data_IF_468695052621
#
_entry.id   IF_468695052621
#
_cell.length_a   1.000
_cell.length_b   1.000
_cell.length_c   1.000
_cell.angle_alpha   90.00
_cell.angle_beta   90.00
_cell.angle_gamma   90.00
#
_symmetry.space_group_name_H-M   'P 1'
#
loop_
_entity.id
_entity.type
_entity.pdbx_description
1 polymer ?
#
# COMPACT_ATOMS: atom_id res chain seq x y z
N UNK A 1 -22.78 -0.24 4.24
CA UNK A 1 -22.00 -1.87 3.55
C UNK A 1 -22.75 -2.98 4.40
N UNK A 2 -23.62 -3.28 5.07
CA UNK A 2 -23.94 -4.36 5.41
C UNK A 2 -25.04 -4.89 4.75
N UNK A 3 -25.38 -3.78 3.52
CA UNK A 3 -25.86 -4.86 2.33
C UNK A 3 -25.63 -5.01 1.33
N UNK A 4 -24.16 -4.92 1.09
CA UNK A 4 -23.50 -5.32 -0.29
C UNK A 4 -22.62 -6.61 0.14
N UNK A 5 -22.51 -7.04 1.50
CA UNK A 5 -22.00 -8.03 2.44
C UNK A 5 -22.89 -9.12 2.39
N UNK A 6 -24.18 -8.95 2.31
CA UNK A 6 -25.29 -9.59 1.61
C UNK A 6 -25.21 -10.05 0.22
N UNK A 7 -24.71 -9.70 -0.66
CA UNK A 7 -24.99 -9.70 -2.00
C UNK A 7 -23.05 -9.80 -2.67
N UNK A 8 -22.82 -10.95 -2.19
CA UNK A 8 -21.61 -11.57 -2.32
C UNK A 8 -22.00 -11.58 -3.99
N UNK A 9 -22.93 -12.86 -4.47
CA UNK A 9 -23.44 -12.76 -6.01
C UNK A 9 -22.74 -11.36 -6.98
N UNK A 10 -22.90 -10.43 -5.82
CA UNK A 10 -22.99 -9.13 -6.80
C UNK A 10 -21.41 -8.55 -7.23
N UNK A 11 -20.73 -9.09 -6.40
CA UNK A 11 -19.02 -9.04 -6.27
C UNK A 11 -18.92 -9.92 -7.39
N UNK A 12 -19.34 -10.86 -7.46
CA UNK A 12 -19.02 -11.93 -7.92
C UNK A 12 -19.04 -11.14 -9.79
N UNK A 13 -20.67 -10.57 -9.83
CA UNK A 13 -20.73 -9.81 -11.24
C UNK A 13 -20.02 -8.79 -11.75
N UNK A 14 -19.32 -8.13 -10.39
CA UNK A 14 -18.48 -7.22 -10.76
C UNK A 14 -17.21 -7.96 -11.15
N UNK A 15 -16.49 -8.87 -10.56
CA UNK A 15 -15.61 -9.35 -10.55
C UNK A 15 -14.98 -10.11 -12.17
N UNK A 16 -16.88 -10.58 -12.73
CA UNK A 16 -16.48 -11.54 -13.99
C UNK A 16 -16.65 -10.31 -15.03
N UNK A 17 -17.30 -9.00 -14.85
CA UNK A 17 -17.09 -7.96 -16.10
C UNK A 17 -15.97 -7.31 -16.05
N UNK A 18 -14.82 -7.13 -14.43
CA UNK A 18 -14.34 -6.76 -15.14
C UNK A 18 -13.04 -7.60 -15.03
N UNK A 19 -13.15 -8.82 -14.93
CA UNK A 19 -12.07 -9.48 -15.98
C UNK A 19 -12.48 -9.51 -17.54
N UNK A 20 -13.10 -9.59 -17.93
CA UNK A 20 -13.58 -9.12 -19.48
C UNK A 20 -13.38 -7.95 -20.24
N UNK A 21 -13.47 -6.60 -19.68
CA UNK A 21 -13.28 -5.56 -19.53
C UNK A 21 -11.19 -5.36 -19.77
N UNK A 22 -10.93 -5.99 -18.41
CA UNK A 22 -9.60 -5.98 -18.49
C UNK A 22 -8.65 -7.28 -19.83
N UNK A 23 -9.43 -7.91 -20.09
CA UNK A 23 -9.16 -8.83 -21.19
C UNK A 23 -9.22 -8.12 -22.51
N UNK A 24 -10.23 -7.24 -22.65
CA UNK A 24 -10.39 -6.46 -23.88
C UNK A 24 -9.08 -5.43 -23.97
N UNK A 25 -9.44 -4.53 -22.92
CA UNK A 25 -8.17 -3.50 -22.68
C UNK A 25 -6.62 -4.15 -22.80
N UNK A 26 -6.44 -5.48 -22.27
CA UNK A 26 -5.02 -5.79 -22.99
C UNK A 26 -5.11 -6.03 -24.32
N UNK A 27 -5.87 -6.15 -25.40
CA UNK A 27 -6.00 -6.80 -26.64
C UNK A 27 -6.33 -5.16 -27.86
N UNK A 28 -6.57 -4.26 -26.82
CA UNK A 28 -6.44 -3.06 -28.00
C UNK A 28 -5.85 -1.67 -27.12
N UNK A 29 -4.83 -1.32 -27.91
CA UNK A 29 -3.78 -0.09 -27.93
C UNK A 29 -4.92 1.13 -27.47
N UNK A 30 -5.77 1.32 -28.36
CA UNK A 30 -7.32 2.69 -28.06
C UNK A 30 -7.87 2.52 -27.10
N UNK A 31 -8.10 2.89 -25.79
CA UNK A 31 -9.24 2.88 -25.22
C UNK A 31 -9.79 3.81 -25.36
N UNK A 32 -11.50 3.80 -25.18
CA UNK A 32 -12.42 4.56 -25.23
C UNK A 32 -12.42 5.16 -23.77
N UNK A 33 -12.34 6.68 -23.17
CA UNK A 33 -12.19 7.41 -22.21
C UNK A 33 -13.53 6.63 -21.28
N UNK A 34 -14.51 6.00 -22.00
CA UNK A 34 -15.49 5.68 -21.37
C UNK A 34 -15.75 4.12 -20.71
N UNK A 35 -14.79 3.36 -21.47
CA UNK A 35 -13.88 2.32 -20.44
C UNK A 35 -13.45 2.07 -19.40
N UNK A 36 -12.15 3.08 -19.64
CA UNK A 36 -10.85 3.64 -18.75
C UNK A 36 -12.15 3.60 -17.63
N UNK A 37 -12.86 5.24 -17.55
CA UNK A 37 -13.94 5.10 -16.55
C UNK A 37 -14.38 4.04 -15.68
N UNK A 38 -15.11 3.73 -16.94
CA UNK A 38 -16.10 2.56 -16.26
C UNK A 38 -15.15 1.50 -15.38
N UNK A 39 -13.48 0.89 -15.55
CA UNK A 39 -12.97 0.28 -15.24
C UNK A 39 -11.97 0.73 -13.92
N UNK A 40 -11.79 2.25 -13.75
CA UNK A 40 -11.24 2.99 -12.71
C UNK A 40 -12.56 3.32 -11.69
N UNK A 41 -13.95 2.91 -11.87
CA UNK A 41 -15.31 2.95 -11.04
C UNK A 41 -15.10 1.70 -10.49
N UNK A 42 -14.74 0.67 -11.11
CA UNK A 42 -14.77 -0.79 -10.64
C UNK A 42 -14.18 -1.15 -10.03
N UNK A 43 -12.40 -0.78 -10.15
CA UNK A 43 -11.55 -0.61 -9.38
C UNK A 43 -11.35 -0.11 -7.74
N UNK A 44 -12.32 1.80 -8.19
CA UNK A 44 -12.03 1.97 -6.90
C UNK A 44 -13.45 1.32 -6.27
N UNK A 45 -14.50 0.72 -6.49
CA UNK A 45 -15.64 0.39 -6.01
C UNK A 45 -14.76 -1.10 -5.11
N UNK A 46 -14.50 -1.83 -5.68
CA UNK A 46 -13.84 -3.15 -5.23
C UNK A 46 -12.74 -2.07 -4.02
N UNK A 47 -11.81 -1.37 -4.49
CA UNK A 47 -10.91 -1.44 -3.21
C UNK A 47 -11.82 -0.58 -2.13
N UNK A 48 -12.73 0.35 -2.18
CA UNK A 48 -14.18 0.83 -1.21
C UNK A 48 -14.11 -0.24 -0.23
N UNK A 49 -14.63 -1.93 -0.61
CA UNK A 49 -14.87 -2.96 -0.36
C UNK A 49 -14.17 -3.81 0.41
N UNK A 50 -13.25 -3.72 -0.23
CA UNK A 50 -12.21 -4.60 0.41
C UNK A 50 -11.81 -4.83 2.12
N UNK A 51 -12.17 -3.52 2.56
CA UNK A 51 -12.34 -3.66 4.63
C UNK A 51 -13.40 -4.55 4.58
N UNK A 52 -13.84 -4.99 4.30
CA UNK A 52 -14.97 -5.98 4.51
C UNK A 52 -14.50 -7.07 4.35
N UNK A 53 -13.97 -7.91 5.65
CA UNK A 53 -13.47 -9.40 5.68
C UNK A 53 -14.20 -10.19 4.34
N UNK A 54 -15.50 -10.63 4.30
CA UNK A 54 -16.02 -11.55 3.74
C UNK A 54 -16.11 -11.03 2.12
N UNK A 55 -15.58 -9.68 2.14
CA UNK A 55 -15.69 -9.32 0.42
C UNK A 55 -13.72 -9.45 0.07
N UNK A 56 -13.16 -9.03 0.95
CA UNK A 56 -11.65 -9.39 0.66
C UNK A 56 -11.19 -11.09 0.38
N UNK A 57 -12.50 -12.05 1.20
CA UNK A 57 -11.78 -13.43 0.98
C UNK A 57 -12.46 -13.84 -0.46
N UNK A 58 -13.42 -12.99 -0.87
CA UNK A 58 -14.27 -13.93 -1.97
C UNK A 58 -13.42 -13.09 -3.19
N UNK A 59 -12.79 -12.02 -3.30
CA UNK A 59 -12.32 -11.52 -4.09
C UNK A 59 -10.34 -12.38 -4.35
N UNK A 60 -10.38 -12.78 -2.76
CA UNK A 60 -9.07 -13.59 -3.17
C UNK A 60 -9.32 -14.71 -3.48
N UNK A 61 -10.78 -15.41 -2.93
CA UNK A 61 -11.17 -16.62 -4.25
C UNK A 61 -11.20 -16.85 -5.75
N UNK A 62 -11.02 -15.81 -6.24
CA UNK A 62 -11.33 -15.18 -7.55
C UNK A 62 -10.09 -15.24 -8.85
N UNK A 63 -9.13 -15.02 -8.00
CA UNK A 63 -8.06 -15.77 -8.30
C UNK A 63 -7.43 -14.14 -9.56
N UNK A 64 -7.79 -13.18 -9.34
CA UNK A 64 -7.89 -11.82 -9.95
C UNK A 64 -6.57 -11.26 -10.28
N UNK A 65 -5.57 -11.63 -9.55
CA UNK A 65 -4.04 -11.20 -9.03
C UNK A 65 -3.35 -11.31 -10.45
N UNK A 66 -3.65 -11.96 -11.28
CA UNK A 66 -3.08 -12.05 -12.45
C UNK A 66 -3.39 -11.32 -13.72
N UNK A 67 -4.82 -11.12 -13.53
CA UNK A 67 -5.71 -10.34 -14.17
C UNK A 67 -5.25 -8.94 -13.80
N UNK A 68 -5.23 -7.88 -12.28
CA UNK A 68 -4.82 -7.22 -12.12
C UNK A 68 -3.19 -7.22 -12.89
N UNK A 69 -2.73 -7.88 -12.41
CA UNK A 69 -1.05 -7.85 -12.89
C UNK A 69 -0.91 -6.99 -14.50
N UNK A 70 -2.04 -7.35 -15.55
CA UNK A 70 -1.94 -7.16 -16.73
C UNK A 70 -2.42 -5.57 -16.63
N UNK A 71 -3.26 -5.16 -16.45
CA UNK A 71 -3.03 -3.59 -16.10
C UNK A 71 -2.61 -3.03 -15.03
N UNK A 72 -1.44 -3.58 -14.34
CA UNK A 72 -0.36 -2.75 -13.60
C UNK A 72 0.50 -2.69 -14.49
N UNK A 73 0.53 -3.05 -16.03
CA UNK A 73 2.22 -2.94 -16.52
C UNK A 73 1.36 -2.01 -17.71
N UNK A 74 0.15 -1.55 -17.80
CA UNK A 74 -0.60 -0.82 -19.06
C UNK A 74 0.15 0.65 -18.81
N UNK A 75 -0.05 1.20 -20.69
CA UNK A 75 0.28 2.88 -19.77
C UNK A 75 -0.72 3.93 -19.09
N UNK A 76 -1.74 3.14 -18.60
CA UNK A 76 -2.60 4.29 -17.76
C UNK A 76 -1.93 3.99 -16.37
N UNK A 77 -1.97 5.47 -16.19
CA UNK A 77 -1.21 5.55 -14.72
C UNK A 77 -2.50 5.49 -13.81
N UNK A 78 -3.80 6.14 -14.05
CA UNK A 78 -4.48 6.14 -13.23
C UNK A 78 -5.04 4.79 -12.83
N UNK A 79 -4.93 3.70 -14.08
CA UNK A 79 -5.55 2.58 -14.20
C UNK A 79 -4.82 1.98 -13.13
N UNK A 80 -2.95 2.20 -13.66
CA UNK A 80 -1.62 1.25 -12.37
C UNK A 80 -2.10 1.67 -11.19
N UNK A 81 -2.11 3.00 -11.05
CA UNK A 81 -2.42 3.73 -9.50
C UNK A 81 -3.64 2.66 -8.67
N UNK A 82 -4.88 2.70 -9.29
CA UNK A 82 -5.96 1.99 -8.80
C UNK A 82 -5.44 0.17 -8.70
N UNK A 83 -5.05 -0.14 -9.44
CA UNK A 83 -4.95 -1.58 -9.39
C UNK A 83 -3.71 -2.13 -8.01
N UNK A 84 -2.50 -1.16 -7.94
CA UNK A 84 -2.03 -1.32 -7.25
C UNK A 84 -2.35 -1.56 -6.37
N UNK A 85 -3.67 -0.77 -5.17
CA UNK A 85 -4.25 -1.00 -3.86
C UNK A 85 -4.52 -2.30 -4.16
N UNK A 86 -5.98 -2.81 -5.08
CA UNK A 86 -6.26 -4.13 -5.19
C UNK A 86 -5.36 -5.54 -5.03
N UNK A 87 -4.07 -5.35 -6.30
CA UNK A 87 -2.98 -6.45 -5.74
C UNK A 87 -2.62 -6.47 -4.23
N UNK A 88 -2.29 -4.94 -3.60
CA UNK A 88 -1.62 -5.24 -2.73
C UNK A 88 -2.16 -5.70 -1.00
N UNK A 89 -3.59 -5.59 -1.31
CA UNK A 89 -4.75 -6.67 -0.13
C UNK A 89 -4.90 -7.93 -0.67
N UNK A 90 -4.54 -8.30 -2.20
CA UNK A 90 -5.45 -9.46 -2.69
C UNK A 90 -4.30 -11.01 -3.04
N UNK A 91 -3.08 -9.76 -3.31
CA UNK A 91 -1.81 -10.61 -3.58
C UNK A 91 -1.47 -11.48 -2.72
N UNK A 92 -0.88 -13.03 -2.72
CA UNK A 92 -0.56 -14.34 -1.81
C UNK A 92 0.96 -13.96 -1.76
N UNK A 93 1.88 -14.27 -0.92
CA UNK A 93 3.31 -14.47 -0.81
C UNK A 93 3.83 -14.86 -2.37
N UNK A 94 2.98 -15.65 -2.95
CA UNK A 94 3.74 -16.31 -3.73
C UNK A 94 2.92 -15.95 -5.39
N UNK A 95 1.96 -14.70 -4.76
CA UNK A 95 1.74 -13.95 -6.19
C UNK A 95 3.28 -12.81 -6.80
N UNK A 96 3.24 -12.51 -5.28
CA UNK A 96 4.40 -11.28 -4.99
C UNK A 96 5.74 -12.33 -5.90
N UNK A 97 5.91 -13.19 -5.40
CA UNK A 97 7.28 -13.67 -5.83
C UNK A 97 7.28 -13.68 -7.39
N UNK A 98 6.14 -14.22 -7.91
CA UNK A 98 6.63 -14.39 -9.37
C UNK A 98 5.84 -13.28 -10.27
N UNK A 99 5.85 -12.02 -9.64
CA UNK A 99 5.20 -10.55 -10.01
C UNK A 99 6.60 -9.90 -10.76
N UNK A 100 6.73 -10.22 -12.29
CA UNK A 100 7.72 -9.64 -12.60
C UNK A 100 7.94 -8.18 -12.38
N UNK A 101 7.22 -7.49 -12.10
CA UNK A 101 6.88 -5.53 -12.74
C UNK A 101 7.03 -4.99 -11.09
N UNK A 102 7.22 -5.89 -10.03
CA UNK A 102 7.19 -5.96 -8.80
C UNK A 102 8.17 -4.35 -8.58
N UNK A 103 9.13 -4.30 -8.73
CA UNK A 103 10.38 -3.09 -8.55
C UNK A 103 9.35 -2.20 -9.76
N UNK A 104 9.14 -1.88 -10.82
CA UNK A 104 8.17 -0.92 -11.85
C UNK A 104 6.59 -0.38 -10.90
N UNK A 105 5.73 -1.38 -10.22
CA UNK A 105 4.66 -0.85 -9.36
C UNK A 105 5.24 -0.17 -8.14
N UNK A 106 5.83 -0.84 -7.79
CA UNK A 106 6.80 0.31 -6.09
C UNK A 106 7.08 1.58 -6.41
N UNK A 107 7.81 1.08 -7.99
CA UNK A 107 8.33 2.78 -8.16
C UNK A 107 7.27 3.94 -8.69
N UNK A 108 6.33 3.15 -9.23
CA UNK A 108 4.94 4.39 -9.77
C UNK A 108 4.32 4.45 -8.31
N UNK A 109 4.23 4.19 -7.55
CA UNK A 109 3.76 4.12 -6.33
C UNK A 109 4.71 5.61 -5.53
N UNK A 110 6.00 5.02 -4.77
CA UNK A 110 6.42 6.17 -5.00
C UNK A 110 6.70 7.42 -5.20
N UNK A 111 7.06 7.26 -6.74
CA UNK A 111 7.11 8.79 -7.17
C UNK A 111 5.72 9.32 -7.47
N UNK A 112 4.62 8.64 -7.56
CA UNK A 112 3.43 9.44 -7.24
C UNK A 112 3.00 10.16 -5.58
N UNK A 113 3.69 9.34 -5.11
CA UNK A 113 3.69 9.68 -2.95
C UNK A 113 4.69 10.83 -3.32
N UNK A 114 6.00 10.99 -3.61
CA UNK A 114 6.57 11.90 -3.92
C UNK A 114 5.90 13.25 -4.85
N UNK A 115 5.65 13.40 -5.78
CA UNK A 115 4.87 14.19 -6.75
C UNK A 115 3.38 15.03 -5.96
N UNK A 116 2.98 14.06 -5.31
CA UNK A 116 2.16 14.83 -4.70
C UNK A 116 2.08 15.29 -2.96
N UNK A 117 3.54 14.75 -2.57
CA UNK A 117 4.22 15.64 -1.57
C UNK A 117 4.65 16.61 -1.36
N UNK A 118 4.65 17.26 -2.67
CA UNK A 118 5.48 18.00 -2.87
C UNK A 118 4.62 19.30 -3.84
N UNK A 119 3.59 19.03 -3.96
CA UNK A 119 2.25 20.02 -4.19
C UNK A 119 1.90 20.89 -3.04
N UNK A 120 1.58 21.79 -3.76
CA UNK A 120 0.89 22.79 -2.54
C UNK A 120 -0.53 22.61 -2.50
N UNK A 121 -1.62 22.16 -3.73
CA UNK A 121 -2.96 22.23 -3.02
C UNK A 121 -3.21 20.82 -1.95
N UNK A 122 -4.32 20.99 -1.37
CA UNK A 122 -4.27 20.14 -0.46
C UNK A 122 -5.11 18.34 -1.10
N UNK A 123 -4.17 17.39 -1.29
CA UNK A 123 -4.04 16.17 -2.00
C UNK A 123 -4.14 14.99 -0.60
N UNK A 124 -4.55 15.08 0.29
CA UNK A 124 -4.49 14.33 1.77
C UNK A 124 -5.01 13.08 1.36
N UNK A 125 -6.37 13.02 0.40
CA UNK A 125 -7.01 12.02 0.32
C UNK A 125 -6.23 10.60 -0.55
N UNK A 126 -5.50 11.41 -1.70
CA UNK A 126 -4.58 10.43 -2.90
C UNK A 126 -3.62 10.05 -1.53
N UNK A 127 -2.82 10.94 -1.08
CA UNK A 127 -1.55 10.42 -0.81
C UNK A 127 -2.07 9.32 0.60
N UNK A 128 -2.92 9.56 1.32
CA UNK A 128 -3.99 8.84 1.94
C UNK A 128 -4.07 7.09 1.38
N UNK A 129 -4.19 7.16 0.03
CA UNK A 129 -4.47 6.01 -0.89
C UNK A 129 -3.13 5.17 -1.01
N UNK A 130 -2.19 6.39 -1.52
CA UNK A 130 -0.63 5.37 -1.58
C UNK A 130 -0.39 5.29 -0.81
N UNK A 131 0.01 5.79 0.54
CA UNK A 131 0.10 5.16 1.71
C UNK A 131 -0.58 3.71 2.35
N UNK A 132 -1.66 3.32 1.74
CA UNK A 132 -2.94 2.35 2.71
C UNK A 132 -2.35 1.31 1.47
N UNK A 133 -1.86 1.65 0.47
CA UNK A 133 -1.34 0.80 -1.11
C UNK A 133 -0.10 0.20 -0.50
N UNK A 134 0.99 0.90 -0.08
CA UNK A 134 1.83 0.70 0.60
C UNK A 134 2.07 -0.19 1.84
N UNK A 135 0.67 0.61 2.82
CA UNK A 135 0.70 -0.53 4.05
C UNK A 135 0.42 -1.86 3.81
N UNK A 136 -0.54 -2.60 2.45
CA UNK A 136 -0.94 -3.40 1.95
C UNK A 136 0.50 -4.21 1.64
N UNK A 137 0.86 -3.88 0.71
CA UNK A 137 2.34 -4.88 0.14
C UNK A 137 3.34 -4.78 0.86
N UNK A 138 3.53 -3.84 2.01
CA UNK A 138 4.36 -4.52 3.12
C UNK A 138 4.18 -5.23 4.51
N UNK A 139 2.61 -6.00 3.95
CA UNK A 139 2.93 -7.63 4.70
C UNK A 139 4.15 -8.65 3.94
N UNK A 140 4.35 -8.13 2.91
CA UNK A 140 5.20 -9.32 2.19
C UNK A 140 6.44 -8.88 2.38
N UNK A 141 7.88 -9.59 2.82
CA UNK A 141 9.16 -9.40 2.56
C UNK A 141 9.64 -9.28 1.62
N UNK A 142 9.22 -9.68 0.47
CA UNK A 142 10.07 -9.58 -0.88
C UNK A 142 10.13 -8.04 -1.16
N UNK A 143 8.65 -7.18 -0.65
CA UNK A 143 8.48 -5.86 -1.05
C UNK A 143 9.73 -5.23 -0.31
N UNK A 144 9.98 -5.61 1.20
CA UNK A 144 10.47 -4.71 2.11
C UNK A 144 11.69 -4.54 1.09
N UNK A 145 12.13 -5.96 0.58
CA UNK A 145 13.31 -5.70 0.29
C UNK A 145 13.59 -5.01 -1.05
N UNK A 146 12.37 -5.09 -2.11
CA UNK A 146 12.80 -4.36 -2.98
C UNK A 146 12.73 -2.36 -2.88
N UNK A 147 11.91 -2.45 -1.69
CA UNK A 147 11.62 -1.24 -1.51
C UNK A 147 13.15 -0.50 -0.23
N UNK A 148 14.05 -1.77 -0.07
CA UNK A 148 15.14 -1.09 0.36
C UNK A 148 16.12 -1.08 -1.00
N UNK A 149 16.05 -1.67 -1.68
CA UNK A 149 16.82 -1.60 -2.98
C UNK A 149 16.55 -0.42 -3.98
N UNK A 150 15.19 0.13 -4.10
CA UNK A 150 14.53 1.69 -4.50
C UNK A 150 15.10 2.79 -3.19
N UNK A 151 15.91 2.36 -2.11
CA UNK A 151 16.25 3.68 -1.33
C UNK A 151 14.58 4.27 -0.69
N UNK A 152 13.48 3.78 -0.51
CA UNK A 152 12.80 4.35 -0.38
C UNK A 152 12.33 4.80 1.09
N UNK A 153 13.24 4.58 2.21
CA UNK A 153 13.02 4.57 3.12
C UNK A 153 13.05 6.13 3.66
N UNK A 154 13.94 7.18 2.95
CA UNK A 154 14.15 8.78 3.19
C UNK A 154 12.81 8.94 3.37
N UNK A 155 12.69 8.90 1.96
CA UNK A 155 11.05 9.50 1.73
C UNK A 155 9.88 9.24 2.49
N UNK A 156 9.82 7.70 3.14
CA UNK A 156 8.87 7.63 4.34
C UNK A 156 8.94 8.64 5.50
N UNK A 157 10.25 8.32 5.99
CA UNK A 157 11.16 8.97 6.59
C UNK A 157 10.03 10.50 6.47
N UNK A 158 10.49 11.08 5.46
CA UNK A 158 9.83 12.74 5.26
C UNK A 158 8.50 12.84 5.60
N UNK A 159 7.50 11.72 5.31
CA UNK A 159 6.27 11.70 5.53
C UNK A 159 5.57 11.81 6.42
N UNK A 160 6.61 11.66 7.33
CA UNK A 160 6.56 11.42 9.10
C UNK A 160 6.80 13.16 9.36
N UNK A 161 6.85 14.02 8.54
CA UNK A 161 7.17 15.28 9.05
C UNK A 161 6.08 16.06 8.53
N UNK A 162 5.91 15.97 7.10
CA UNK A 162 4.97 16.56 6.60
C UNK A 162 3.41 16.73 6.90
N UNK A 163 3.60 14.87 7.04
CA UNK A 163 1.45 14.89 7.05
C UNK A 163 1.32 14.80 8.73
N UNK A 164 -0.44 15.08 8.51
CA UNK A 164 -1.09 15.49 9.47
C UNK A 164 -2.38 13.90 9.84
N UNK A 165 -3.16 13.90 11.05
CA UNK A 165 -4.20 13.00 11.07
C UNK A 165 -4.18 11.74 10.37
N UNK A 166 -4.66 11.28 9.39
CA UNK A 166 -4.71 9.63 9.00
C UNK A 166 -3.58 9.44 8.03
N UNK A 167 -3.35 10.43 7.35
CA UNK A 167 -2.46 10.36 6.55
C UNK A 167 -0.90 10.30 7.28
N UNK A 168 -0.88 10.60 8.03
CA UNK A 168 0.80 10.31 9.32
C UNK A 168 0.54 9.09 9.83
N UNK A 169 -0.85 8.72 10.25
CA UNK A 169 -1.01 7.24 11.07
C UNK A 169 -0.83 5.94 10.02
N UNK A 170 -0.94 6.52 8.63
CA UNK A 170 -0.47 5.56 7.69
C UNK A 170 1.00 5.32 7.63
N UNK A 171 1.71 6.47 7.43
CA UNK A 171 2.91 6.69 7.45
C UNK A 171 3.79 5.88 8.47
N UNK A 172 3.00 6.07 9.46
CA UNK A 172 4.07 5.33 10.46
C UNK A 172 3.69 3.75 10.53
N UNK A 173 2.34 3.34 10.03
CA UNK A 173 2.49 1.92 9.64
C UNK A 173 3.16 1.12 8.97
N UNK A 174 3.53 1.97 7.76
CA UNK A 174 4.10 1.75 6.87
C UNK A 174 5.71 1.05 7.34
N UNK A 175 6.28 2.47 8.07
CA UNK A 175 7.16 2.23 8.88
C UNK A 175 7.65 1.24 9.73
N UNK A 176 6.26 1.20 10.95
CA UNK A 176 6.05 -0.03 11.55
C UNK A 176 6.01 -1.71 10.94
N UNK A 177 5.95 -1.86 9.85
CA UNK A 177 5.88 -3.13 8.81
C UNK A 177 7.29 -2.95 8.63
N UNK A 178 7.49 -2.41 7.78
CA UNK A 178 9.03 -2.29 7.55
C UNK A 178 10.50 -2.52 8.39
N UNK A 179 9.81 -1.68 9.64
CA UNK A 179 11.12 -1.84 10.59
C UNK A 179 11.09 -3.67 11.19
N UNK A 180 10.15 -4.51 10.54
CA UNK A 180 10.39 -5.88 10.80
C UNK A 180 11.98 -6.67 9.94
N UNK A 181 12.05 -5.86 9.04
CA UNK A 181 13.42 -6.28 7.95
C UNK A 181 14.37 -5.49 9.29
N UNK A 182 15.50 -6.50 9.06
CA UNK A 182 16.37 -5.55 10.14
C UNK A 182 17.60 -4.87 9.36
N UNK A 183 17.56 -4.52 8.16
CA UNK A 183 18.78 -3.75 7.33
C UNK A 183 17.86 -2.50 7.00
N UNK A 184 16.36 -2.32 7.15
CA UNK A 184 15.33 -1.15 7.07
C UNK A 184 15.72 -0.86 8.68
N UNK A 185 15.28 -1.80 9.44
CA UNK A 185 15.52 -1.69 11.07
C UNK A 185 17.22 -0.43 11.62
N UNK A 186 17.74 -0.92 10.82
CA UNK A 186 19.23 -0.42 10.98
C UNK A 186 19.20 0.77 10.57
N UNK A 187 18.69 1.43 9.21
CA UNK A 187 18.52 2.07 8.81
C UNK A 187 17.91 3.43 9.42
N UNK A 188 16.41 2.74 9.62
CA UNK A 188 15.71 3.41 10.86
C UNK A 188 16.63 4.18 11.81
N UNK A 189 17.12 3.41 13.04
CA UNK A 189 17.97 3.58 13.41
C UNK A 189 19.22 5.06 13.62
N UNK A 190 19.73 4.95 11.89
CA UNK A 190 20.19 5.92 11.89
C UNK A 190 20.15 7.37 11.60
N UNK A 191 18.79 7.80 11.57
CA UNK A 191 17.58 8.51 11.93
C UNK A 191 17.48 9.32 13.11
N UNK A 192 18.14 9.84 14.12
CA UNK A 192 18.31 10.13 15.13
C UNK A 192 17.15 11.13 15.18
N UNK A 193 16.69 12.29 14.81
CA UNK A 193 15.57 12.64 14.53
C UNK A 193 14.04 11.60 14.60
N UNK A 194 13.89 10.95 13.71
CA UNK A 194 12.90 10.12 13.80
C UNK A 194 12.60 9.49 15.09
N UNK A 195 13.78 8.62 15.17
CA UNK A 195 13.56 7.69 16.49
C UNK A 195 13.32 8.51 17.47
N UNK A 196 13.79 10.13 18.06
CA UNK A 196 13.33 11.14 19.36
C UNK A 196 11.91 11.28 19.00
N UNK A 197 11.59 11.13 17.95
CA UNK A 197 10.11 11.71 17.78
C UNK A 197 9.11 10.29 17.94
N UNK A 198 9.41 9.33 17.04
CA UNK A 198 8.84 8.00 17.39
C UNK A 198 8.84 7.68 19.08
N UNK A 199 9.51 8.18 19.53
CA UNK A 199 10.00 7.63 21.20
C UNK A 199 8.76 8.88 21.96
N UNK A 200 9.04 10.23 21.78
CA UNK A 200 7.78 11.16 21.96
C UNK A 200 6.62 10.61 22.25
N UNK A 201 6.30 10.26 20.75
CA UNK A 201 4.77 9.92 20.53
C UNK A 201 4.07 8.72 21.03
N UNK A 202 5.07 7.61 21.52
CA UNK A 202 5.24 6.54 21.91
C UNK A 202 4.56 6.99 23.68
N UNK A 203 5.09 7.58 23.95
CA UNK A 203 4.69 7.92 25.32
C UNK A 203 3.78 9.00 25.38
N UNK A 204 3.86 10.48 24.98
CA UNK A 204 3.18 11.60 25.11
C UNK A 204 1.87 11.76 24.35
N UNK A 205 1.71 11.45 23.49
CA UNK A 205 1.11 11.43 22.17
C UNK A 205 -0.85 10.92 22.81
N UNK A 206 -1.90 11.97 22.39
CA UNK A 206 -3.42 11.45 22.92
C UNK A 206 -3.55 10.81 21.67
N UNK A 207 -3.52 10.97 20.40
CA UNK A 207 -4.00 10.09 19.37
C UNK A 207 -3.63 8.49 19.42
N UNK A 208 -4.55 7.94 19.91
CA UNK A 208 -4.11 6.42 20.35
C UNK A 208 -4.00 5.36 19.09
N UNK A 209 -4.74 5.73 17.93
CA UNK A 209 -3.77 4.71 16.65
C UNK A 209 -2.16 5.00 16.40
N UNK A 210 -1.61 6.14 16.67
CA UNK A 210 -0.85 6.95 15.99
C UNK A 210 0.33 6.40 17.42
N UNK A 211 0.30 6.76 18.53
CA UNK A 211 0.86 6.31 19.87
C UNK A 211 0.81 4.82 19.62
N UNK A 212 -0.18 4.27 19.48
CA UNK A 212 0.02 2.83 19.04
C UNK A 212 0.97 2.16 17.91
N UNK A 213 1.14 2.87 16.47
CA UNK A 213 2.06 2.46 15.66
C UNK A 213 3.18 3.17 16.65
N UNK A 214 3.33 3.86 16.61
CA UNK A 214 5.22 4.55 16.90
C UNK A 214 5.65 3.68 18.48
N UNK A 215 4.80 3.18 19.27
CA UNK A 215 4.99 2.53 20.33
C UNK A 215 5.43 1.11 19.54
N UNK A 216 4.92 0.66 18.66
CA UNK A 216 5.21 -0.61 17.99
C UNK A 216 6.47 -0.86 17.18
N UNK A 217 6.87 0.61 16.35
CA UNK A 217 8.11 0.81 16.14
C UNK A 217 8.71 1.48 17.07
N UNK A 218 9.32 2.31 18.06
CA UNK A 218 9.83 2.07 19.21
C UNK A 218 10.45 0.13 19.96
N UNK A 219 9.41 -0.53 20.08
CA UNK A 219 9.90 -1.55 20.86
C UNK A 219 11.01 -2.32 19.29
N UNK A 220 10.50 -2.37 18.14
CA UNK A 220 11.23 -2.81 17.59
C UNK A 220 12.81 -2.51 17.30
N UNK A 221 12.63 -0.83 17.41
CA UNK A 221 13.97 -0.93 17.30
C UNK A 221 14.80 -0.73 18.48
N UNK A 222 13.70 -0.99 19.63
CA UNK A 222 14.75 -1.09 21.03
C UNK A 222 15.68 -2.60 21.25
N UNK A 223 14.28 -3.36 20.80
CA UNK A 223 14.68 -4.86 20.51
C UNK A 223 16.12 -5.09 19.81
N UNK A 224 15.99 -4.72 18.86
CA UNK A 224 17.15 -4.64 17.64
C UNK A 224 19.37 -4.58 18.49
N UNK A 225 18.52 -3.62 19.50
CA UNK A 225 19.63 -2.83 20.57
C UNK A 225 20.13 -4.13 21.28
N UNK A 226 19.31 -4.74 21.91
CA UNK A 226 19.47 -5.63 22.98
C UNK A 226 19.60 -7.32 22.44
N UNK A 227 19.59 -6.97 21.14
CA UNK A 227 20.06 -8.66 20.99
C UNK A 227 21.42 -8.16 20.61
N UNK A 228 22.00 -7.15 20.02
CA UNK A 228 23.23 -6.99 19.78
C UNK A 228 24.44 -7.15 20.84
N UNK A 229 23.67 -7.38 22.27
CA UNK A 229 24.47 -6.90 23.58
C UNK A 229 24.34 -8.11 24.13
N UNK A 230 23.61 -9.58 23.16
CA UNK A 230 23.96 -11.00 23.91
C UNK A 230 24.66 -11.87 22.80
N UNK A 231 25.68 -11.70 22.09
CA UNK A 231 26.67 -12.17 21.66
C UNK A 231 28.09 -11.55 22.05
#
# INVERSE_FOLDING_TARGET
>A
MKIISENLLFIDQVLIILKQLIFYINLHDELSDSTITLVNTMFCFLRNMLNEPDIADRVNQSEMVSTFNLIASSNNESLKLNVCNLIAYTAHANDIKEMANLSELLDTVFQSLKTLMNQKSDKTTEIEQLLDTLQGFTQHDQVKSEILKQNAIPLLADCTTQLEGKALVLAYDVIWKLSFNEEIRDILNSYPNLVDRIRKIAHDDKNEPLKRVASGIFWKLEKGRLALYLI
#
